data_IF_420166401432
#
_entry.id   IF_420166401432
#
_cell.length_a   1.000
_cell.length_b   1.000
_cell.length_c   1.000
_cell.angle_alpha   90.00
_cell.angle_beta   90.00
_cell.angle_gamma   90.00
#
_symmetry.space_group_name_H-M   'P 1'
#
loop_
_entity.id
_entity.type
_entity.pdbx_description
1 polymer ?
#
# COMPACT_ATOMS: atom_id res chain seq x y z
N UNK A 1 7.88 -14.49 -12.42
CA UNK A 1 7.55 -15.64 -13.80
C UNK A 1 6.37 -16.38 -13.31
N UNK A 2 5.46 -16.51 -14.48
CA UNK A 2 4.13 -17.65 -13.68
C UNK A 2 3.88 -18.47 -14.66
N UNK A 3 5.74 -19.34 -14.88
CA UNK A 3 5.87 -20.33 -15.59
C UNK A 3 5.52 -21.53 -14.88
N UNK A 4 5.40 -22.58 -15.19
CA UNK A 4 5.11 -23.66 -14.45
C UNK A 4 6.68 -24.52 -14.51
N UNK A 5 7.37 -24.24 -13.14
CA UNK A 5 8.28 -25.28 -13.04
C UNK A 5 7.91 -26.73 -12.29
N UNK A 6 8.91 -27.71 -13.07
CA UNK A 6 8.84 -28.90 -12.72
C UNK A 6 10.13 -29.39 -12.05
N UNK A 7 10.61 -30.00 -10.85
CA UNK A 7 11.39 -29.89 -10.14
C UNK A 7 12.19 -31.39 -10.58
N UNK A 8 10.88 -32.24 -11.05
CA UNK A 8 12.18 -33.88 -11.24
C UNK A 8 12.91 -33.55 -11.99
N UNK A 9 12.72 -33.51 -13.41
CA UNK A 9 13.57 -33.50 -14.58
C UNK A 9 14.10 -31.76 -14.43
N UNK A 10 14.05 -30.22 -14.11
CA UNK A 10 14.59 -29.28 -13.74
C UNK A 10 14.64 -28.52 -15.47
N UNK A 11 12.93 -28.63 -15.41
CA UNK A 11 12.72 -27.79 -16.19
C UNK A 11 11.34 -26.87 -16.47
N UNK A 12 11.08 -25.60 -17.02
CA UNK A 12 10.05 -25.05 -17.37
C UNK A 12 9.34 -25.15 -18.55
N UNK A 13 8.08 -24.63 -18.06
CA UNK A 13 7.16 -24.72 -19.34
C UNK A 13 6.59 -23.24 -19.39
N UNK A 14 6.94 -22.49 -20.86
CA UNK A 14 5.99 -20.88 -21.04
C UNK A 14 4.60 -21.63 -21.07
N UNK A 15 3.89 -20.26 -20.99
CA UNK A 15 2.70 -20.29 -21.30
C UNK A 15 2.29 -20.56 -23.09
N UNK A 16 3.37 -20.38 -23.74
CA UNK A 16 3.34 -21.13 -25.11
C UNK A 16 3.28 -23.16 -25.00
N UNK A 17 3.65 -23.07 -23.87
CA UNK A 17 3.44 -25.04 -24.04
C UNK A 17 5.57 -25.14 -24.45
N UNK A 18 6.18 -24.13 -24.77
CA UNK A 18 7.62 -24.40 -24.82
C UNK A 18 8.20 -25.24 -23.75
N UNK A 19 8.43 -25.96 -23.50
CA UNK A 19 10.05 -26.47 -22.78
C UNK A 19 11.32 -26.23 -22.27
N UNK A 20 11.55 -25.56 -21.63
CA UNK A 20 12.98 -24.93 -20.97
C UNK A 20 13.41 -25.94 -20.21
N UNK A 21 14.87 -26.37 -20.56
CA UNK A 21 15.64 -27.46 -20.31
C UNK A 21 16.74 -26.92 -19.54
N UNK A 22 17.59 -27.20 -18.66
CA UNK A 22 18.88 -26.40 -18.00
C UNK A 22 20.07 -26.57 -19.30
N UNK A 23 20.38 -25.53 -19.01
CA UNK A 23 21.92 -25.29 -20.26
C UNK A 23 23.18 -25.21 -19.38
N UNK A 24 23.22 -24.60 -18.32
CA UNK A 24 24.30 -23.91 -18.13
C UNK A 24 24.23 -23.22 -16.67
N UNK A 25 25.26 -23.28 -15.66
CA UNK A 25 25.23 -22.22 -14.59
C UNK A 25 25.84 -20.83 -15.01
N UNK A 26 25.84 -19.90 -14.78
CA UNK A 26 26.41 -18.52 -15.03
C UNK A 26 26.71 -17.87 -14.00
N UNK A 27 27.66 -17.12 -13.55
CA UNK A 27 28.31 -15.97 -12.83
C UNK A 27 28.06 -14.82 -13.38
N UNK A 28 27.58 -13.58 -12.48
CA UNK A 28 27.49 -12.45 -13.34
C UNK A 28 27.98 -11.37 -12.27
N UNK A 29 28.97 -10.48 -12.28
CA UNK A 29 29.30 -9.59 -11.39
C UNK A 29 28.43 -8.26 -10.99
N UNK A 30 27.75 -7.56 -10.46
CA UNK A 30 26.70 -6.25 -10.42
C UNK A 30 28.08 -5.23 -10.41
N UNK A 31 27.68 -3.70 -11.17
CA UNK A 31 28.26 -2.91 -10.10
C UNK A 31 29.55 -2.38 -9.61
N UNK A 32 28.53 -3.24 -8.28
CA UNK A 32 29.46 -2.52 -7.08
C UNK A 32 30.40 -4.32 -6.85
N UNK A 33 30.61 -4.68 -7.56
CA UNK A 33 31.37 -6.03 -7.66
C UNK A 33 30.33 -7.43 -6.99
N UNK A 34 29.64 -7.64 -6.45
CA UNK A 34 28.78 -8.67 -6.02
C UNK A 34 28.43 -9.57 -7.12
N UNK A 35 28.78 -10.71 -6.97
CA UNK A 35 28.53 -12.03 -8.06
C UNK A 35 27.74 -12.86 -7.56
N UNK A 36 26.60 -12.85 -8.54
CA UNK A 36 25.31 -13.50 -8.12
C UNK A 36 25.48 -14.93 -8.96
N UNK A 37 24.88 -15.68 -9.03
CA UNK A 37 25.36 -17.39 -9.46
C UNK A 37 23.73 -17.37 -10.17
N UNK A 38 23.54 -18.15 -11.48
CA UNK A 38 22.05 -18.09 -12.29
C UNK A 38 22.34 -19.33 -13.24
N UNK A 39 21.34 -20.04 -12.44
CA UNK A 39 20.70 -21.18 -13.65
C UNK A 39 20.11 -20.57 -14.61
N UNK A 40 20.89 -21.04 -16.09
CA UNK A 40 20.21 -20.42 -17.21
C UNK A 40 19.43 -21.67 -17.72
N UNK A 41 18.05 -21.69 -18.41
CA UNK A 41 17.45 -22.65 -19.08
C UNK A 41 17.08 -22.00 -20.47
N UNK A 42 17.47 -22.82 -21.12
CA UNK A 42 17.06 -22.63 -22.74
C UNK A 42 15.81 -23.26 -23.41
N UNK A 43 15.31 -23.00 -24.50
CA UNK A 43 14.44 -23.69 -25.42
C UNK A 43 14.72 -25.11 -26.16
N UNK A 44 13.96 -25.86 -26.03
CA UNK A 44 14.58 -27.16 -27.18
C UNK A 44 13.74 -26.83 -27.97
N UNK A 45 14.67 -27.34 -28.96
CA UNK A 45 14.78 -26.83 -30.60
C UNK A 45 13.70 -27.44 -31.24
N UNK A 46 13.25 -28.71 -30.91
CA UNK A 46 12.18 -29.75 -31.33
C UNK A 46 11.57 -30.23 -30.38
N UNK A 47 10.36 -30.33 -30.66
CA UNK A 47 8.91 -30.62 -30.10
C UNK A 47 8.97 -32.07 -29.77
N UNK A 48 8.25 -32.75 -28.74
CA UNK A 48 8.03 -33.87 -29.04
C UNK A 48 7.95 -35.24 -30.15
N UNK A 49 7.35 -34.74 -30.94
CA UNK A 49 7.13 -34.85 -32.44
C UNK A 49 8.17 -35.15 -33.37
N UNK A 50 9.16 -34.35 -33.13
CA UNK A 50 10.84 -33.99 -33.55
C UNK A 50 10.90 -33.18 -34.57
N UNK A 51 9.52 -32.45 -34.71
CA UNK A 51 9.68 -30.98 -35.68
C UNK A 51 10.29 -29.84 -35.09
N UNK A 52 10.31 -29.42 -35.59
CA UNK A 52 10.95 -27.31 -35.27
C UNK A 52 9.85 -26.58 -34.54
N UNK A 53 10.04 -26.41 -33.39
CA UNK A 53 9.30 -25.17 -32.78
C UNK A 53 9.66 -24.19 -33.24
N UNK A 54 8.98 -23.46 -33.98
CA UNK A 54 9.55 -22.05 -34.18
C UNK A 54 8.69 -21.09 -32.95
N UNK A 55 8.02 -21.08 -32.33
CA UNK A 55 8.00 -20.62 -30.83
C UNK A 55 9.26 -21.08 -30.07
N UNK A 56 10.03 -22.06 -29.76
CA UNK A 56 11.49 -22.09 -29.57
C UNK A 56 12.10 -21.08 -29.59
N UNK A 57 12.29 -19.99 -30.87
CA UNK A 57 13.61 -19.46 -31.26
C UNK A 57 12.87 -17.80 -30.78
N UNK A 58 13.84 -17.02 -30.73
CA UNK A 58 13.96 -15.39 -30.87
C UNK A 58 14.00 -15.08 -31.76
N UNK A 59 13.12 -13.38 -32.74
CA UNK A 59 12.89 -12.77 -34.06
C UNK A 59 14.72 -13.14 -34.63
N UNK A 60 15.42 -13.10 -33.98
CA UNK A 60 16.90 -13.32 -34.23
C UNK A 60 17.78 -14.77 -34.82
N UNK A 61 16.48 -15.64 -34.66
CA UNK A 61 16.76 -17.16 -35.15
C UNK A 61 17.27 -17.92 -33.77
N UNK A 62 17.73 -16.81 -32.29
CA UNK A 62 18.85 -18.13 -31.52
C UNK A 62 17.34 -18.70 -30.83
N UNK A 63 17.38 -19.81 -29.88
CA UNK A 63 16.66 -20.02 -28.99
C UNK A 63 16.55 -19.19 -27.98
N UNK A 64 14.71 -19.21 -27.17
CA UNK A 64 15.23 -18.24 -25.86
C UNK A 64 15.02 -18.81 -24.95
N UNK A 65 16.26 -17.42 -23.89
CA UNK A 65 16.74 -18.49 -22.87
C UNK A 65 16.38 -17.53 -21.56
N UNK A 66 16.15 -17.89 -20.70
CA UNK A 66 15.68 -17.39 -19.23
C UNK A 66 17.03 -18.14 -17.92
N UNK A 67 16.77 -16.86 -17.36
CA UNK A 67 18.40 -16.91 -16.23
C UNK A 67 17.32 -17.25 -14.57
N UNK A 68 17.37 -17.84 -14.34
CA UNK A 68 16.78 -17.88 -13.12
C UNK A 68 17.98 -17.95 -11.48
N UNK A 69 18.06 -16.91 -10.92
CA UNK A 69 18.49 -16.83 -9.55
C UNK A 69 17.95 -17.88 -8.49
N UNK A 70 18.72 -19.09 -7.73
CA UNK A 70 18.19 -20.04 -7.18
C UNK A 70 17.51 -19.42 -5.99
N UNK A 71 18.92 -18.26 -5.13
CA UNK A 71 18.68 -17.75 -3.95
C UNK A 71 17.64 -16.84 -4.01
N UNK A 72 17.46 -15.83 -5.03
CA UNK A 72 16.33 -14.44 -5.31
C UNK A 72 14.91 -15.36 -5.25
N UNK A 73 14.92 -17.27 -5.92
CA UNK A 73 13.73 -17.53 -5.56
C UNK A 73 13.25 -18.02 -4.41
N UNK A 74 14.22 -18.54 -3.60
CA UNK A 74 14.35 -18.77 -1.94
C UNK A 74 13.76 -17.87 -1.71
N UNK A 75 14.00 -16.72 -1.08
CA UNK A 75 13.77 -15.56 -0.44
C UNK A 75 12.47 -14.58 -1.04
N UNK A 76 11.85 -15.20 -2.35
CA UNK A 76 10.30 -14.75 -2.87
C UNK A 76 9.67 -15.85 -2.17
N UNK A 77 9.81 -17.30 -2.47
CA UNK A 77 9.00 -18.42 -1.73
C UNK A 77 8.93 -17.87 -0.21
N UNK A 78 10.22 -17.71 0.84
CA UNK A 78 10.06 -17.38 2.20
C UNK A 78 8.99 -16.05 2.58
N UNK A 79 9.23 -15.15 1.65
CA UNK A 79 8.50 -13.80 2.11
C UNK A 79 6.98 -14.24 1.54
N UNK A 80 6.28 -14.78 0.28
CA UNK A 80 5.51 -15.41 0.22
C UNK A 80 4.41 -16.20 1.45
N UNK A 81 5.47 -17.24 1.60
CA UNK A 81 5.14 -18.37 2.90
C UNK A 81 4.71 -16.83 3.93
N UNK A 82 5.19 -16.30 4.46
CA UNK A 82 5.18 -15.07 5.62
C UNK A 82 3.93 -13.99 5.62
N UNK A 83 4.08 -13.57 4.12
CA UNK A 83 2.44 -13.30 3.91
C UNK A 83 1.53 -13.58 3.43
N UNK A 84 1.70 -15.13 3.56
CA UNK A 84 0.53 -15.98 3.07
C UNK A 84 -0.45 -16.32 4.29
N UNK A 85 0.70 -15.64 5.72
CA UNK A 85 0.17 -15.96 6.95
C UNK A 85 -1.12 -14.94 7.10
N UNK A 86 -2.45 -14.95 7.32
CA UNK A 86 -2.88 -14.49 8.04
C UNK A 86 -2.90 -13.34 9.25
N UNK A 87 -2.18 -13.52 9.77
CA UNK A 87 -1.58 -12.58 11.10
C UNK A 87 -0.47 -11.55 10.56
N UNK A 88 0.36 -11.99 9.60
CA UNK A 88 1.59 -11.81 9.34
C UNK A 88 1.25 -10.98 8.06
N UNK A 89 0.19 -11.05 6.99
CA UNK A 89 -0.78 -10.58 6.46
C UNK A 89 -1.33 -9.03 6.67
N UNK A 90 -1.86 -9.39 7.81
CA UNK A 90 -2.85 -8.22 8.34
C UNK A 90 -2.02 -7.09 8.82
N UNK A 91 -0.71 -7.75 9.77
CA UNK A 91 0.23 -6.50 10.41
C UNK A 91 0.76 -6.12 9.26
N UNK A 92 1.15 -6.85 7.77
CA UNK A 92 1.68 -5.68 6.77
C UNK A 92 0.66 -5.09 5.69
N UNK A 93 -0.77 -5.39 5.90
CA UNK A 93 -1.65 -4.29 5.34
C UNK A 93 -2.10 -3.10 6.04
N UNK A 94 -1.76 -3.35 7.33
CA UNK A 94 -1.62 -2.13 8.37
C UNK A 94 -0.77 -1.32 8.41
N UNK A 95 0.42 -1.54 8.12
CA UNK A 95 1.10 -1.32 7.67
C UNK A 95 1.70 -0.40 6.46
N UNK A 96 0.66 -0.59 5.36
CA UNK A 96 0.64 0.23 4.39
C UNK A 96 -0.11 1.62 4.75
N UNK A 97 -1.22 1.60 5.11
CA UNK A 97 -2.02 2.50 5.63
C UNK A 97 -0.99 3.45 6.38
N UNK A 98 -0.80 2.54 7.52
CA UNK A 98 -0.15 3.56 8.51
C UNK A 98 1.07 4.09 8.70
N UNK A 99 2.20 3.88 7.84
CA UNK A 99 3.27 3.96 7.44
C UNK A 99 3.57 5.29 6.34
N UNK A 100 2.55 4.37 5.46
CA UNK A 100 2.24 5.08 4.14
C UNK A 100 1.77 6.46 4.33
N UNK A 101 0.54 6.64 4.75
CA UNK A 101 0.13 8.17 5.21
C UNK A 101 0.44 9.34 6.94
N UNK A 102 1.63 8.46 7.32
CA UNK A 102 2.63 9.48 7.94
C UNK A 102 3.93 10.01 6.88
N UNK A 103 4.42 9.29 6.09
CA UNK A 103 5.00 9.67 5.28
C UNK A 103 4.66 10.37 3.92
N UNK A 104 3.12 10.17 3.15
CA UNK A 104 2.60 11.08 2.90
C UNK A 104 2.26 12.41 3.46
N UNK A 105 1.89 12.19 4.99
CA UNK A 105 1.64 13.67 5.78
C UNK A 105 2.87 14.26 5.74
N UNK A 106 3.81 14.14 6.25
CA UNK A 106 5.06 14.01 6.45
C UNK A 106 5.55 15.13 4.73
N UNK A 107 5.18 14.88 4.05
CA UNK A 107 5.85 15.16 2.25
C UNK A 107 4.66 16.07 2.11
N UNK A 108 3.32 16.04 2.04
CA UNK A 108 2.24 17.05 2.05
C UNK A 108 1.79 18.11 2.17
N UNK A 109 1.96 17.65 3.86
CA UNK A 109 1.75 19.20 4.99
C UNK A 109 2.96 19.77 5.44
N UNK A 110 3.89 19.09 5.90
CA UNK A 110 5.15 19.71 5.83
C UNK A 110 6.34 20.33 5.04
N UNK A 111 6.11 19.97 3.85
CA UNK A 111 6.75 20.21 2.27
C UNK A 111 8.71 19.10 2.89
N UNK A 112 8.16 18.16 3.51
CA UNK A 112 9.60 17.15 3.83
C UNK A 112 9.84 16.15 2.81
N UNK A 113 10.74 16.60 2.02
CA UNK A 113 11.03 16.10 1.44
C UNK A 113 12.66 15.85 1.12
N UNK A 114 13.82 16.24 1.90
CA UNK A 114 14.98 15.72 2.36
C UNK A 114 15.67 16.07 3.28
N UNK A 115 16.25 15.66 3.89
CA UNK A 115 17.64 16.17 4.76
C UNK A 115 17.96 17.06 4.65
N UNK A 116 18.09 17.86 5.97
CA UNK A 116 18.53 19.30 5.67
C UNK A 116 20.18 18.78 6.24
N UNK A 117 20.23 18.10 7.36
CA UNK A 117 21.15 17.68 8.11
C UNK A 117 22.39 16.39 7.49
N UNK A 118 23.10 16.32 7.38
CA UNK A 118 24.51 15.11 6.92
C UNK A 118 24.65 14.36 8.59
N UNK A 119 24.97 12.73 8.81
CA UNK A 119 25.41 12.38 9.57
C UNK A 119 23.92 11.65 10.54
N UNK A 120 24.03 10.25 10.90
CA UNK A 120 22.96 9.68 11.23
C UNK A 120 22.49 10.23 12.47
N UNK A 121 22.84 10.80 13.71
CA UNK A 121 22.27 11.36 14.86
C UNK A 121 21.79 12.56 14.72
N UNK A 122 22.29 13.43 13.59
CA UNK A 122 21.57 14.44 13.34
C UNK A 122 20.36 14.21 12.30
N UNK A 123 20.64 13.67 11.34
CA UNK A 123 19.26 12.88 10.34
C UNK A 123 18.10 12.19 11.42
N UNK A 124 18.75 11.81 12.75
CA UNK A 124 17.53 11.31 13.45
C UNK A 124 16.81 12.14 14.20
N UNK A 125 17.55 13.18 14.64
CA UNK A 125 16.68 14.41 15.32
C UNK A 125 15.96 15.39 14.36
N UNK A 126 16.10 15.38 13.10
CA UNK A 126 15.53 16.31 11.73
C UNK A 126 14.09 15.43 12.03
N UNK A 127 14.26 14.01 12.02
CA UNK A 127 13.15 13.35 11.42
C UNK A 127 12.24 12.79 13.06
N UNK A 128 12.59 13.33 13.95
CA UNK A 128 11.91 13.46 15.07
C UNK A 128 11.15 14.58 15.39
N UNK A 129 12.03 16.01 15.04
CA UNK A 129 11.16 17.26 14.92
C UNK A 129 9.73 16.74 13.77
N UNK A 130 10.34 16.95 13.16
CA UNK A 130 9.21 16.70 11.71
C UNK A 130 7.83 16.04 12.07
N UNK A 131 8.62 14.36 12.91
CA UNK A 131 7.30 13.44 13.56
C UNK A 131 6.54 14.25 14.63
N UNK A 132 7.20 15.02 15.20
CA UNK A 132 6.82 15.85 16.42
C UNK A 132 6.06 17.07 15.69
N UNK A 133 6.08 17.82 14.90
CA UNK A 133 5.45 18.82 14.18
C UNK A 133 3.72 18.65 13.31
N UNK A 134 3.93 16.75 13.10
CA UNK A 134 3.02 16.44 12.40
C UNK A 134 1.89 15.88 13.56
N UNK A 135 2.22 15.23 14.60
CA UNK A 135 1.63 15.08 15.78
C UNK A 135 0.77 16.51 16.47
N UNK A 136 1.96 17.45 16.88
CA UNK A 136 0.87 18.76 17.39
C UNK A 136 0.19 19.30 15.99
N UNK A 137 0.01 19.51 15.21
CA UNK A 137 -0.79 19.37 14.35
C UNK A 137 -1.63 18.63 13.97
N UNK A 138 -1.71 17.59 14.08
CA UNK A 138 -3.11 16.27 13.99
C UNK A 138 -3.90 16.61 15.55
N UNK A 139 -3.38 17.04 16.82
CA UNK A 139 -3.71 17.37 18.38
C UNK A 139 -4.51 18.69 17.94
N UNK A 140 -4.26 19.64 17.45
CA UNK A 140 -5.02 20.81 17.46
C UNK A 140 -6.08 20.72 16.51
N UNK A 141 -5.82 19.51 15.32
CA UNK A 141 -7.35 19.63 14.63
C UNK A 141 -7.88 18.68 15.15
N UNK A 142 -7.50 17.55 16.19
CA UNK A 142 -8.73 16.98 17.10
C UNK A 142 -8.99 17.72 18.00
N UNK A 143 -8.56 18.87 18.57
CA UNK A 143 -9.19 19.71 19.54
C UNK A 143 -10.38 21.10 19.18
N UNK A 144 -10.05 21.42 17.37
CA UNK A 144 -10.69 22.41 16.86
C UNK A 144 -12.40 21.13 16.51
N UNK A 145 -11.81 20.34 16.25
CA UNK A 145 -12.59 19.23 16.17
C UNK A 145 -14.24 19.42 17.42
N UNK A 146 -12.94 18.65 18.29
CA UNK A 146 -13.89 18.82 19.36
C UNK A 146 -14.77 19.71 19.77
N UNK A 147 -13.80 21.28 19.94
CA UNK A 147 -14.79 22.24 19.74
C UNK A 147 -15.77 22.71 19.49
N UNK A 148 -15.80 22.54 18.10
CA UNK A 148 -16.55 22.74 17.23
C UNK A 148 -18.10 21.99 17.10
N UNK A 149 -17.86 20.74 17.57
CA UNK A 149 -18.79 19.71 18.05
C UNK A 149 -19.56 20.38 19.57
N UNK A 150 -18.88 20.53 20.53
CA UNK A 150 -19.60 21.14 21.51
C UNK A 150 -20.31 22.29 20.93
N UNK A 151 -19.93 23.28 20.03
CA UNK A 151 -20.16 24.61 19.92
C UNK A 151 -21.80 24.29 19.39
N UNK A 152 -21.44 23.57 18.18
CA UNK A 152 -22.76 22.83 17.58
C UNK A 152 -23.68 22.45 18.81
N UNK A 153 -23.11 21.56 19.34
CA UNK A 153 -24.17 20.82 20.42
C UNK A 153 -25.23 22.35 21.41
N UNK A 154 -24.18 22.91 22.14
CA UNK A 154 -24.54 24.14 22.75
C UNK A 154 -25.45 24.84 21.93
N UNK A 155 -25.38 24.58 20.57
CA UNK A 155 -26.26 26.12 19.27
C UNK A 155 -27.81 24.98 19.37
N UNK A 156 -27.67 24.06 19.20
CA UNK A 156 -28.81 23.08 18.93
C UNK A 156 -30.09 23.33 20.25
N UNK A 157 -29.10 23.23 21.47
CA UNK A 157 -30.07 23.14 22.50
C UNK A 157 -30.37 24.26 22.88
N UNK A 158 -29.61 25.79 22.74
CA UNK A 158 -30.54 27.39 22.62
C UNK A 158 -31.69 27.30 21.87
N UNK A 159 -30.92 26.50 20.54
CA UNK A 159 -32.28 27.05 19.70
C UNK A 159 -33.74 25.66 19.92
N UNK A 160 -33.39 25.50 20.63
CA UNK A 160 -34.60 24.31 21.19
C UNK A 160 -35.47 24.51 22.15
N UNK A 161 -34.62 25.42 23.37
CA UNK A 161 -34.91 26.40 24.35
C UNK A 161 -36.03 27.71 23.77
N UNK A 162 -35.35 28.21 22.58
CA UNK A 162 -36.14 29.24 22.34
C UNK A 162 -37.73 28.63 21.18
N UNK A 163 -37.27 27.53 20.86
CA UNK A 163 -38.29 27.07 19.95
C UNK A 163 -39.80 26.73 21.10
N UNK A 164 -39.31 25.83 22.31
CA UNK A 164 -40.34 25.56 23.64
C UNK A 164 -40.86 27.03 23.93
N UNK A 165 -39.99 28.03 24.35
CA UNK A 165 -40.19 29.42 24.73
C UNK A 165 -41.41 29.85 24.08
N UNK A 166 -40.82 30.10 22.45
CA UNK A 166 -42.06 30.42 21.20
C UNK A 166 -43.40 29.32 21.38
N UNK A 167 -43.37 28.56 21.25
CA UNK A 167 -44.40 27.40 21.93
C UNK A 167 -45.63 27.75 22.88
N UNK A 168 -44.44 27.55 24.13
CA UNK A 168 -45.30 28.16 25.06
C UNK A 168 -46.18 29.40 24.62
N UNK A 169 -45.69 30.83 24.48
CA UNK A 169 -46.35 32.13 24.20
C UNK A 169 -47.21 31.92 22.72
N UNK A 170 -47.00 31.34 22.13
CA UNK A 170 -48.04 30.91 21.24
C UNK A 170 -49.46 29.84 21.83
N UNK A 171 -49.18 29.21 22.82
CA UNK A 171 -50.49 28.36 23.43
C UNK A 171 -51.03 29.62 24.23
N UNK A 172 -50.46 30.31 24.89
CA UNK A 172 -51.05 31.28 25.99
C UNK A 172 -51.56 32.79 25.32
N UNK A 173 -51.36 32.98 24.10
CA UNK A 173 -51.89 34.09 23.10
C UNK A 173 -52.88 33.28 22.68
N UNK A 174 -53.06 31.64 22.57
CA UNK A 174 -54.40 31.09 21.77
C UNK A 174 -55.90 30.86 23.14
N UNK A 175 -55.61 30.86 23.93
CA UNK A 175 -55.91 30.97 25.19
C UNK A 175 -56.37 32.17 26.45
N UNK A 176 -55.87 33.36 25.46
CA UNK A 176 -55.98 34.62 26.07
C UNK A 176 -57.81 34.84 26.23
N UNK A 177 -58.56 36.07 27.09
CA UNK A 177 -59.80 35.80 27.12
C UNK A 177 -60.03 37.03 25.82
N UNK A 178 -59.62 37.70 24.81
CA UNK A 178 -60.04 38.41 23.89
C UNK A 178 -60.82 37.93 22.83
N UNK A 179 -60.30 36.49 22.74
CA UNK A 179 -60.79 35.87 21.01
C UNK A 179 -62.85 35.66 21.85
N UNK A 180 -62.96 35.94 22.84
CA UNK A 180 -65.02 35.57 22.87
C UNK A 180 -65.74 36.82 22.56
N UNK A 181 -64.83 38.02 21.82
CA UNK A 181 -65.46 38.86 21.43
C UNK A 181 -65.63 39.02 20.07
N UNK A 182 -65.65 38.09 19.31
CA UNK A 182 -65.58 37.62 17.54
C UNK A 182 -66.61 36.50 17.50
N UNK A 183 -67.74 36.81 17.80
CA UNK A 183 -69.24 35.76 17.76
C UNK A 183 -69.86 36.56 17.47
#
# INVERSE_FOLDING_TARGET
>A
MNWAYHPKDDYFIDLRGVRFSFYAYRKRKDKYGFVREFKEYQANKYDNDFKIDHRAFTKNGNPRKISINSAWEYFKAKERKLLSNHQTGSIYGQRKIDVESVFGGLKACLGFKKFSVRGLEKVKREAGIALMAMNIRKLVAKGTNYNCFINKKKRLVKIKERFSLISSILKDLWHSPLNSYLT
#
